data_IF_969678022323
#
_entry.id   IF_969678022323
#
_cell.length_a   1.000
_cell.length_b   1.000
_cell.length_c   1.000
_cell.angle_alpha   90.00
_cell.angle_beta   90.00
_cell.angle_gamma   90.00
#
_symmetry.space_group_name_H-M   'P 1'
#
loop_
_entity.id
_entity.type
_entity.pdbx_description
1 polymer ?
#
# COMPACT_ATOMS: atom_id res chain seq x y z
N UNK A 1 -8.58 26.11 -5.68
CA UNK A 1 -8.39 26.86 -3.79
C UNK A 1 -6.83 27.55 -4.50
N UNK A 2 -6.71 28.99 -4.35
CA UNK A 2 -6.08 29.56 -5.51
C UNK A 2 -4.46 30.16 -4.37
N UNK A 3 -4.60 29.62 -2.87
CA UNK A 3 -4.31 30.54 -1.73
C UNK A 3 -3.42 29.50 -0.46
N UNK A 4 -3.50 27.71 -0.91
CA UNK A 4 -2.86 27.16 0.22
C UNK A 4 -3.12 27.18 1.61
N UNK A 5 -4.66 27.80 1.84
CA UNK A 5 -5.07 28.00 3.63
C UNK A 5 -5.83 27.57 3.61
N UNK A 6 -6.09 26.09 4.36
CA UNK A 6 -7.65 25.57 4.53
C UNK A 6 -8.60 27.04 5.42
N UNK A 7 -9.68 26.28 5.47
CA UNK A 7 -10.63 27.30 5.76
C UNK A 7 -10.47 27.41 7.37
N UNK A 8 -9.54 26.42 8.48
CA UNK A 8 -9.07 26.84 9.64
C UNK A 8 -8.11 27.91 9.78
N UNK A 9 -7.15 28.45 8.65
CA UNK A 9 -6.59 29.36 8.25
C UNK A 9 -5.10 28.88 8.43
N UNK A 10 -4.94 27.87 8.53
CA UNK A 10 -3.78 26.91 9.08
C UNK A 10 -3.77 26.60 7.50
N UNK A 11 -2.07 25.98 6.99
CA UNK A 11 -1.38 25.85 5.76
C UNK A 11 -2.11 24.53 5.60
N UNK A 12 -2.12 24.33 4.15
CA UNK A 12 -2.65 23.21 3.34
C UNK A 12 -1.44 21.95 3.76
N UNK A 13 -1.58 20.85 3.42
CA UNK A 13 -0.78 19.45 4.14
C UNK A 13 -0.04 19.42 2.47
N UNK A 14 -0.67 20.05 1.54
CA UNK A 14 0.33 19.79 0.51
C UNK A 14 0.87 21.12 -0.46
N UNK A 15 0.61 22.34 0.58
CA UNK A 15 0.89 23.67 0.80
C UNK A 15 3.19 24.14 0.10
N UNK A 16 3.75 23.23 1.04
CA UNK A 16 5.18 23.33 1.09
C UNK A 16 5.41 22.88 -0.25
N UNK A 17 5.04 21.86 -0.64
CA UNK A 17 5.56 21.06 -1.85
C UNK A 17 4.78 22.23 -3.47
N UNK A 18 3.20 23.19 -2.82
CA UNK A 18 3.43 24.11 -3.94
C UNK A 18 3.93 25.14 -4.31
N UNK A 19 4.77 25.39 -2.99
CA UNK A 19 5.60 26.40 -2.49
C UNK A 19 6.51 26.54 -3.58
N UNK A 20 7.60 25.11 -3.83
CA UNK A 20 8.78 24.78 -3.98
C UNK A 20 8.21 24.61 -5.81
N UNK A 21 7.00 23.96 -5.99
CA UNK A 21 6.70 24.01 -7.27
C UNK A 21 6.25 25.54 -8.27
N UNK A 22 5.50 26.90 -7.38
CA UNK A 22 5.44 28.23 -8.08
C UNK A 22 6.19 28.59 -7.85
N UNK A 23 7.36 28.65 -7.15
CA UNK A 23 8.78 29.44 -7.00
C UNK A 23 9.14 28.79 -8.70
N UNK A 24 9.39 27.57 -8.98
CA UNK A 24 10.35 27.14 -9.89
C UNK A 24 9.84 27.69 -11.17
N UNK A 25 8.27 27.48 -10.99
CA UNK A 25 7.57 28.32 -12.52
C UNK A 25 7.66 29.94 -12.34
N UNK A 26 8.31 30.95 -11.52
CA UNK A 26 8.47 32.21 -11.13
C UNK A 26 9.79 32.02 -11.74
N UNK A 27 10.79 31.43 -11.89
CA UNK A 27 12.17 31.22 -12.36
C UNK A 27 12.42 30.99 -13.47
N UNK A 28 11.75 29.79 -14.03
CA UNK A 28 12.03 28.88 -14.99
C UNK A 28 11.57 30.01 -16.37
N UNK A 29 12.16 29.56 -17.54
CA UNK A 29 12.19 30.44 -18.62
C UNK A 29 10.69 29.00 -19.43
N UNK A 30 11.22 27.06 -19.42
CA UNK A 30 10.22 26.83 -19.79
C UNK A 30 9.14 25.96 -18.93
N UNK A 31 8.16 25.92 -18.56
CA UNK A 31 7.71 25.42 -17.94
C UNK A 31 7.69 23.52 -17.72
N UNK A 32 8.84 23.22 -18.49
CA UNK A 32 9.24 21.66 -18.43
C UNK A 32 9.65 21.36 -17.90
N UNK A 33 10.93 22.64 -17.15
CA UNK A 33 11.17 22.26 -16.55
C UNK A 33 11.43 22.19 -14.88
N UNK A 34 9.84 22.40 -14.34
CA UNK A 34 9.49 22.08 -13.68
C UNK A 34 8.56 21.15 -13.05
N UNK A 35 8.47 20.10 -14.47
CA UNK A 35 7.66 18.79 -14.27
C UNK A 35 7.86 17.93 -12.73
N UNK A 36 8.92 18.15 -12.49
CA UNK A 36 8.96 16.99 -11.69
C UNK A 36 8.24 17.45 -10.27
N UNK A 37 8.57 18.61 -10.01
CA UNK A 37 8.32 19.51 -8.44
C UNK A 37 6.09 19.50 -9.27
N UNK A 38 6.14 19.25 -10.04
CA UNK A 38 4.25 19.19 -10.63
C UNK A 38 4.18 17.94 -10.28
N UNK A 39 4.80 16.80 -11.04
CA UNK A 39 4.49 15.70 -10.49
C UNK A 39 4.75 15.46 -8.58
N UNK A 40 5.37 15.99 -8.17
CA UNK A 40 5.69 15.63 -6.91
C UNK A 40 3.82 16.79 -6.25
N UNK A 41 3.96 17.72 -6.52
CA UNK A 41 2.42 18.22 -6.13
C UNK A 41 0.89 17.47 -6.60
N UNK A 42 0.84 16.91 -7.46
CA UNK A 42 0.10 16.06 -7.50
C UNK A 42 -0.17 14.68 -7.03
N UNK A 43 1.32 14.16 -6.77
CA UNK A 43 1.22 13.25 -5.93
C UNK A 43 0.76 12.91 -4.65
N UNK A 44 1.31 14.37 -3.97
CA UNK A 44 0.71 14.82 -2.54
C UNK A 44 -0.66 15.29 -2.50
N UNK A 45 -1.42 15.49 -3.77
CA UNK A 45 -2.68 15.55 -3.60
C UNK A 45 -3.29 14.59 -3.88
N UNK A 46 -3.03 13.62 -4.82
CA UNK A 46 -3.87 12.22 -4.84
C UNK A 46 -3.24 11.05 -4.42
N UNK A 47 -2.43 10.79 -3.74
CA UNK A 47 -1.65 9.72 -3.20
C UNK A 47 -1.19 8.86 -4.05
N UNK A 48 -1.55 8.62 -5.78
CA UNK A 48 -1.62 7.76 -6.61
C UNK A 48 -0.36 6.95 -6.71
N UNK A 49 0.94 7.17 -6.57
CA UNK A 49 2.31 6.45 -6.30
C UNK A 49 2.18 5.75 -4.87
N UNK A 50 1.77 6.26 -3.64
CA UNK A 50 1.62 5.85 -2.62
C UNK A 50 0.95 4.81 -2.32
N UNK A 51 -0.75 4.79 -2.97
CA UNK A 51 -1.50 4.06 -2.71
C UNK A 51 -1.59 2.49 -3.86
N UNK A 52 -0.48 2.78 -4.36
CA UNK A 52 -0.16 1.46 -5.92
C UNK A 52 0.79 0.82 -5.00
N UNK A 53 2.28 1.82 -4.49
CA UNK A 53 2.90 0.67 -3.86
C UNK A 53 2.62 -0.26 -2.68
N UNK A 54 1.70 0.81 -1.76
CA UNK A 54 0.77 0.39 -0.43
C UNK A 54 -0.16 -1.22 -1.28
N UNK A 55 -1.03 -1.25 -1.99
CA UNK A 55 -1.81 -2.45 -2.26
C UNK A 55 -0.57 -3.29 -2.74
N UNK A 56 0.59 -2.78 -3.53
CA UNK A 56 1.45 -3.86 -3.96
C UNK A 56 1.78 -4.91 -2.67
N UNK A 57 2.33 -4.24 -1.85
CA UNK A 57 3.00 -4.35 -0.39
C UNK A 57 1.95 -5.24 0.25
N UNK A 58 0.55 -4.82 0.55
CA UNK A 58 -0.21 -5.46 1.12
C UNK A 58 -0.31 -7.13 0.50
N UNK A 59 -0.88 -7.16 -1.06
CA UNK A 59 -0.55 -8.26 -1.77
C UNK A 59 0.33 -9.36 -1.53
N UNK A 60 1.49 -8.99 -1.47
CA UNK A 60 2.73 -9.82 -1.05
C UNK A 60 2.61 -10.29 0.29
N UNK A 61 2.03 -9.17 1.05
CA UNK A 61 1.89 -9.84 2.43
C UNK A 61 0.64 -10.56 2.36
N UNK A 62 -0.24 -10.86 2.05
CA UNK A 62 -1.21 -11.69 2.54
C UNK A 62 -0.69 -13.13 1.50
N UNK A 63 0.01 -13.36 0.12
CA UNK A 63 0.54 -14.54 -0.03
C UNK A 63 1.40 -14.82 0.97
N UNK A 64 2.14 -14.46 1.67
CA UNK A 64 3.35 -14.68 2.89
C UNK A 64 2.51 -15.31 4.04
N UNK A 65 1.77 -14.71 4.12
CA UNK A 65 0.62 -15.23 5.11
C UNK A 65 0.01 -16.23 5.01
N UNK A 66 -0.85 -16.73 3.61
CA UNK A 66 -1.20 -17.47 3.18
C UNK A 66 -0.40 -19.17 3.28
N UNK A 67 1.01 -18.53 2.48
CA UNK A 67 1.64 -19.61 2.78
C UNK A 67 2.45 -20.18 4.14
N UNK A 68 2.37 -19.35 5.14
CA UNK A 68 2.59 -19.34 6.38
C UNK A 68 1.58 -20.33 7.35
N UNK A 69 0.24 -20.18 6.60
CA UNK A 69 -0.84 -21.08 7.23
C UNK A 69 -1.03 -22.23 6.62
N UNK A 70 -0.82 -22.37 5.51
CA UNK A 70 -0.54 -23.84 5.00
C UNK A 70 0.34 -24.67 5.37
N UNK A 71 1.59 -24.31 5.90
CA UNK A 71 2.79 -24.85 6.48
C UNK A 71 2.76 -25.00 7.98
N UNK A 72 1.78 -24.29 8.50
CA UNK A 72 1.33 -24.11 9.85
C UNK A 72 0.29 -25.26 10.22
N UNK A 73 -0.85 -25.34 8.94
CA UNK A 73 -2.12 -26.63 8.96
C UNK A 73 -0.91 -27.92 8.56
N UNK A 74 0.11 -28.32 7.79
CA UNK A 74 0.67 -29.14 7.93
C UNK A 74 1.33 -30.05 8.76
N UNK A 75 1.79 -28.78 9.75
CA UNK A 75 3.02 -29.50 10.37
C UNK A 75 1.44 -29.80 11.98
N UNK A 76 0.72 -28.89 12.16
CA UNK A 76 -0.63 -29.38 12.63
C UNK A 76 -0.89 -30.40 12.14
N UNK A 77 -1.29 -30.89 10.97
CA UNK A 77 -2.10 -32.17 10.49
C UNK A 77 -1.03 -33.11 10.88
N UNK A 78 0.35 -33.21 10.91
CA UNK A 78 1.34 -34.09 11.34
C UNK A 78 1.51 -34.44 12.27
N UNK A 79 1.57 -33.40 13.22
CA UNK A 79 1.23 -33.66 14.96
C UNK A 79 0.01 -34.24 15.44
N UNK A 80 -1.24 -34.23 14.64
CA UNK A 80 -2.56 -34.70 15.31
C UNK A 80 -2.06 -36.17 14.71
N UNK A 81 -1.77 -36.15 13.56
CA UNK A 81 -1.94 -38.02 12.92
C UNK A 81 -1.04 -38.37 13.85
N UNK A 82 0.50 -38.00 13.98
CA UNK A 82 1.36 -38.68 15.15
C UNK A 82 0.66 -39.28 16.25
N UNK A 83 -0.08 -38.41 17.10
CA UNK A 83 -0.53 -38.09 18.16
C UNK A 83 -1.72 -38.83 18.28
N UNK A 84 -2.36 -39.17 17.25
CA UNK A 84 -3.96 -39.39 17.29
C UNK A 84 -4.16 -41.06 17.28
N UNK A 85 -4.75 -42.11 18.35
CA UNK A 85 -4.46 -43.44 18.11
C UNK A 85 -5.65 -43.67 17.46
N UNK A 86 -6.01 -43.04 16.67
CA UNK A 86 -7.42 -43.40 15.65
C UNK A 86 -7.10 -42.79 14.32
N UNK A 87 -7.05 -43.86 13.34
CA UNK A 87 -7.45 -42.98 12.07
C UNK A 87 -8.41 -41.87 11.54
N UNK A 88 -7.92 -40.42 11.28
CA UNK A 88 -8.89 -39.37 11.26
C UNK A 88 -8.45 -39.21 9.59
N UNK A 89 -9.75 -39.38 9.09
CA UNK A 89 -9.82 -39.32 7.57
C UNK A 89 -10.22 -37.62 7.36
N UNK A 90 -9.72 -37.03 6.80
CA UNK A 90 -10.00 -35.83 5.73
C UNK A 90 -10.99 -35.78 5.43
N UNK A 91 -11.95 -34.40 5.72
CA UNK A 91 -13.59 -34.65 5.70
C UNK A 91 -13.55 -34.75 3.77
N UNK A 92 -12.61 -33.88 3.41
CA UNK A 92 -13.01 -34.46 1.67
C UNK A 92 -13.49 -34.99 1.34
N UNK A 93 -12.80 -36.41 1.89
CA UNK A 93 -13.09 -37.90 1.44
C UNK A 93 -14.64 -38.61 1.89
N UNK A 94 -15.06 -37.70 2.95
CA UNK A 94 -16.74 -37.81 3.14
C UNK A 94 -17.51 -38.05 2.37
N UNK A 95 -17.43 -37.35 1.70
CA UNK A 95 -18.36 -36.75 0.32
C UNK A 95 -18.78 -37.89 -0.87
N UNK A 96 -18.11 -38.83 -0.86
CA UNK A 96 -18.30 -40.07 -2.07
C UNK A 96 -20.08 -40.82 -1.35
#
# INVERSE_FOLDING_TARGET
MASGFGAKGTEGRCTPVWRNFSRCMSTADDPSECNDLREDYFECLHHRKEITRENTINEQRYKNMMEKSDKLKEDIWKHVWDTSWTKVEPKEKAKK
#
